data_IF_370242519994
#
_entry.id   IF_370242519994
#
_cell.length_a   1.000
_cell.length_b   1.000
_cell.length_c   1.000
_cell.angle_alpha   90.00
_cell.angle_beta   90.00
_cell.angle_gamma   90.00
#
_symmetry.space_group_name_H-M   'P 1'
#
loop_
_entity.id
_entity.type
_entity.pdbx_description
1 polymer ?
#
# COMPACT_ATOMS: atom_id res chain seq x y z
N UNK A 1 2.92 3.60 37.35
CA UNK A 1 1.61 4.47 37.60
C UNK A 1 1.85 5.92 37.67
N UNK A 2 3.22 6.19 38.54
CA UNK A 2 4.13 7.53 38.71
C UNK A 2 3.92 8.26 36.75
N UNK A 3 4.65 7.68 36.13
CA UNK A 3 4.45 8.29 34.63
C UNK A 3 2.96 8.72 34.56
N UNK A 4 1.95 7.77 34.52
CA UNK A 4 0.67 8.06 34.28
C UNK A 4 0.00 9.08 35.14
N UNK A 5 0.26 9.26 36.29
CA UNK A 5 -0.13 10.06 36.92
C UNK A 5 0.96 11.62 36.82
N UNK A 6 1.87 11.82 36.64
CA UNK A 6 2.36 12.98 36.01
C UNK A 6 2.05 13.08 34.52
N UNK A 7 1.39 12.34 33.99
CA UNK A 7 0.65 12.82 32.60
C UNK A 7 -0.51 13.35 32.91
N UNK A 8 -1.60 12.93 33.74
CA UNK A 8 -2.45 13.58 34.24
C UNK A 8 -2.91 14.87 34.67
N UNK A 9 -1.43 14.67 35.55
CA UNK A 9 -1.46 16.14 35.77
C UNK A 9 -0.50 17.14 35.08
N UNK A 10 -0.18 16.90 33.48
CA UNK A 10 -0.13 17.52 32.57
C UNK A 10 -1.23 18.31 32.07
N UNK A 11 -1.73 16.78 32.17
CA UNK A 11 -3.25 17.26 30.82
C UNK A 11 -4.38 17.89 31.85
N UNK A 12 -4.26 18.85 33.04
CA UNK A 12 -4.95 19.43 33.99
C UNK A 12 -5.29 18.32 34.85
N UNK A 13 -5.74 17.02 34.83
CA UNK A 13 -6.40 15.73 35.63
C UNK A 13 -5.84 16.07 37.29
N UNK A 14 -6.87 16.35 38.07
CA UNK A 14 -6.77 15.92 39.85
C UNK A 14 -7.06 14.38 39.44
N UNK A 15 -7.73 13.95 38.84
CA UNK A 15 -8.07 12.32 38.92
C UNK A 15 -5.82 11.38 38.90
N UNK A 16 -6.09 10.60 39.76
CA UNK A 16 -4.99 9.42 40.10
C UNK A 16 -5.38 8.43 39.83
N UNK A 17 -4.29 7.98 39.38
CA UNK A 17 -4.17 5.84 39.64
C UNK A 17 -3.24 5.54 41.04
N UNK A 18 -3.81 4.66 41.55
CA UNK A 18 -3.22 4.27 43.05
C UNK A 18 -3.03 2.66 42.81
N UNK A 19 -2.37 1.93 43.71
CA UNK A 19 -2.40 0.46 44.06
C UNK A 19 -2.87 0.51 45.39
N UNK A 20 -3.43 -0.52 45.66
CA UNK A 20 -3.86 -0.91 47.04
C UNK A 20 -3.67 -2.53 47.27
N UNK A 21 -2.63 -2.54 48.03
CA UNK A 21 -1.92 -4.50 48.26
C UNK A 21 -3.37 -5.26 48.48
N UNK A 22 -3.94 -6.25 47.46
CA UNK A 22 -4.93 -6.94 47.68
C UNK A 22 -5.60 -7.13 46.61
N UNK A 23 -5.98 -5.60 45.92
CA UNK A 23 -7.31 -4.84 45.53
C UNK A 23 -6.84 -4.18 43.68
N UNK A 24 -5.39 -4.33 43.39
CA UNK A 24 -4.82 -4.32 42.11
C UNK A 24 -4.92 -2.67 41.88
N UNK A 25 -5.02 -2.24 40.76
CA UNK A 25 -4.78 -0.94 40.59
C UNK A 25 -6.06 -0.42 40.36
N UNK A 26 -5.83 0.81 40.49
CA UNK A 26 -7.79 1.91 40.93
C UNK A 26 -6.87 2.68 40.18
N UNK A 27 -7.51 3.35 39.44
CA UNK A 27 -8.52 4.62 39.59
C UNK A 27 -9.67 5.12 40.41
N UNK A 28 -8.92 6.96 40.44
CA UNK A 28 -9.41 7.58 41.68
C UNK A 28 -10.44 8.68 40.76
N UNK A 29 -11.24 8.58 40.29
CA UNK A 29 -12.06 9.72 39.48
C UNK A 29 -12.54 10.66 40.32
N UNK A 30 -12.17 12.12 39.88
CA UNK A 30 -13.22 13.09 40.21
C UNK A 30 -14.11 12.88 38.90
N UNK A 31 -15.23 13.21 39.16
CA UNK A 31 -16.69 12.89 38.93
C UNK A 31 -16.92 13.97 37.21
N UNK A 32 -16.52 15.05 37.64
CA UNK A 32 -16.01 16.02 36.52
C UNK A 32 -15.06 15.87 35.35
N UNK A 33 -14.39 14.87 35.85
CA UNK A 33 -13.36 14.49 34.54
C UNK A 33 -13.50 13.06 33.61
N UNK A 34 -14.20 12.39 34.45
CA UNK A 34 -15.13 11.09 33.89
C UNK A 34 -14.97 11.21 31.96
N UNK A 35 -15.64 11.66 31.82
CA UNK A 35 -15.81 12.32 30.51
C UNK A 35 -14.79 12.57 29.21
N UNK A 36 -13.74 13.82 30.41
CA UNK A 36 -12.67 14.08 29.25
C UNK A 36 -11.38 12.79 29.21
N UNK A 37 -11.99 12.04 30.45
CA UNK A 37 -11.06 10.96 30.98
C UNK A 37 -11.20 9.58 30.06
N UNK A 38 -12.20 9.69 29.55
CA UNK A 38 -12.81 8.41 28.92
C UNK A 38 -12.71 9.05 27.04
N UNK A 39 -12.75 10.56 27.02
CA UNK A 39 -12.10 10.97 25.95
C UNK A 39 -10.60 10.60 25.17
N UNK A 40 -9.83 10.95 26.17
CA UNK A 40 -8.69 10.83 26.43
C UNK A 40 -7.73 9.61 26.39
N UNK A 41 -8.42 8.59 26.91
CA UNK A 41 -8.49 7.24 27.01
C UNK A 41 -9.18 6.65 25.55
N UNK A 42 -10.00 7.11 25.19
CA UNK A 42 -10.96 6.64 23.54
C UNK A 42 -10.00 7.26 22.70
N UNK A 43 -9.20 8.45 22.41
CA UNK A 43 -8.28 8.80 21.79
C UNK A 43 -6.43 8.48 21.82
N UNK A 44 -7.00 7.56 23.04
CA UNK A 44 -5.39 7.24 24.00
C UNK A 44 -5.60 5.84 23.90
N UNK A 45 -6.35 5.31 22.99
CA UNK A 45 -6.91 3.44 23.13
C UNK A 45 -5.53 2.58 23.94
N UNK A 46 -4.99 2.90 24.98
CA UNK A 46 -4.18 1.99 25.77
C UNK A 46 -4.47 0.72 25.88
N UNK A 47 -5.51 0.41 25.22
CA UNK A 47 -5.40 -1.45 24.87
C UNK A 47 -4.33 -1.27 24.41
N UNK A 48 -3.61 -2.66 24.92
CA UNK A 48 -2.35 -3.15 24.47
C UNK A 48 -2.45 -3.16 22.91
N UNK A 49 -1.30 -2.22 22.83
CA UNK A 49 -1.25 -2.39 21.11
C UNK A 49 -1.49 -3.49 20.29
N UNK A 50 -2.25 -3.85 19.48
CA UNK A 50 -2.21 -5.34 18.45
C UNK A 50 -0.81 -5.61 17.95
N UNK A 51 -0.30 -6.98 18.16
CA UNK A 51 0.69 -7.12 17.80
C UNK A 51 1.47 -7.49 17.10
N UNK A 52 1.13 -6.96 15.62
CA UNK A 52 1.56 -6.27 14.67
C UNK A 52 1.75 -4.77 14.66
N UNK A 53 1.15 -3.98 15.04
CA UNK A 53 1.60 -2.54 15.64
C UNK A 53 2.91 -2.03 16.66
N UNK A 54 2.68 -3.40 17.67
CA UNK A 54 4.22 -3.52 18.33
C UNK A 54 5.52 -3.77 17.38
N UNK A 55 5.13 -4.72 16.73
CA UNK A 55 5.86 -5.25 15.62
C UNK A 55 6.39 -4.15 14.52
N UNK A 56 5.97 -3.45 13.85
CA UNK A 56 6.33 -2.49 12.95
C UNK A 56 6.70 -1.40 13.72
N UNK A 57 6.39 -0.63 14.57
CA UNK A 57 6.86 0.02 15.70
C UNK A 57 7.81 -0.01 15.93
N UNK A 58 8.36 -1.32 16.49
CA UNK A 58 9.45 -1.87 16.97
C UNK A 58 10.59 -1.68 16.13
N UNK A 59 10.34 -2.38 14.78
CA UNK A 59 11.31 -2.58 13.91
C UNK A 59 11.58 -1.57 13.31
N UNK A 60 11.07 -0.63 13.45
CA UNK A 60 11.18 1.47 12.83
C UNK A 60 12.03 1.46 13.71
N UNK A 61 11.56 1.86 15.13
CA UNK A 61 12.62 2.03 16.27
C UNK A 61 14.07 1.71 15.96
N UNK A 62 14.20 0.51 15.98
CA UNK A 62 15.22 -0.64 15.97
C UNK A 62 16.61 0.14 14.79
N UNK A 63 15.67 0.43 13.62
CA UNK A 63 16.53 0.28 12.01
C UNK A 63 16.49 2.03 11.80
N UNK A 64 15.77 2.13 11.98
CA UNK A 64 15.49 3.80 11.43
C UNK A 64 15.70 5.18 12.58
N UNK A 65 15.78 4.79 13.77
CA UNK A 65 16.41 5.37 15.32
C UNK A 65 17.85 5.33 15.41
N UNK A 66 18.45 6.59 15.36
CA UNK A 66 19.52 7.02 15.72
C UNK A 66 19.94 6.54 17.02
N UNK A 67 18.85 5.92 18.08
CA UNK A 67 19.11 5.66 19.47
C UNK A 67 19.12 3.99 19.26
N UNK A 68 20.43 3.45 20.20
CA UNK A 68 20.34 2.26 20.25
C UNK A 68 19.07 1.69 20.98
N UNK A 69 18.56 0.48 20.90
CA UNK A 69 18.16 -0.39 21.85
C UNK A 69 18.10 -1.31 22.62
N UNK A 70 17.92 -2.07 23.35
CA UNK A 70 17.80 -2.89 24.58
C UNK A 70 16.49 -3.74 24.64
N UNK A 71 16.31 -4.85 25.22
CA UNK A 71 15.02 -5.10 24.71
C UNK A 71 14.19 -4.80 26.07
N UNK A 72 15.07 -4.57 26.94
CA UNK A 72 13.86 -3.37 28.65
C UNK A 72 13.61 -1.68 27.89
N UNK A 73 14.67 -1.15 27.14
CA UNK A 73 14.25 -0.04 26.61
C UNK A 73 13.42 0.31 25.40
N UNK A 74 13.32 -1.29 24.94
CA UNK A 74 12.21 -1.12 23.39
C UNK A 74 10.98 -1.71 24.02
N UNK A 75 10.79 -2.09 25.34
CA UNK A 75 9.92 -2.73 25.89
C UNK A 75 8.89 -1.22 26.14
N UNK A 76 9.94 -0.87 26.97
CA UNK A 76 9.22 0.76 27.42
C UNK A 76 8.55 1.57 25.98
N UNK A 77 9.58 2.11 25.19
CA UNK A 77 9.10 2.64 24.23
C UNK A 77 7.65 2.16 23.49
N UNK A 78 7.81 0.89 23.73
CA UNK A 78 6.43 0.15 23.04
C UNK A 78 5.63 -0.14 23.55
N UNK A 79 5.42 0.60 24.96
CA UNK A 79 4.59 0.62 26.15
C UNK A 79 4.14 -0.66 26.11
N UNK A 80 5.06 -1.83 26.58
CA UNK A 80 5.02 -3.37 27.25
C UNK A 80 5.84 -3.95 27.98
N UNK A 81 5.46 -5.01 28.53
CA UNK A 81 6.50 -5.41 29.22
C UNK A 81 7.60 -6.33 28.56
N UNK A 82 8.89 -6.62 29.40
CA UNK A 82 9.93 -7.38 28.82
C UNK A 82 9.07 -8.92 28.44
N UNK A 83 9.19 -9.66 29.27
CA UNK A 83 8.31 -10.93 28.91
C UNK A 83 7.70 -11.24 27.36
N UNK A 84 6.24 -10.09 27.34
CA UNK A 84 5.62 -9.84 25.95
C UNK A 84 6.09 -9.82 25.05
N UNK A 85 7.56 -8.42 25.03
CA UNK A 85 7.87 -8.12 23.95
C UNK A 85 8.73 -9.38 23.64
N UNK A 86 9.48 -10.09 24.56
CA UNK A 86 10.05 -11.23 24.04
C UNK A 86 9.49 -12.17 23.13
N UNK A 87 8.37 -12.32 23.76
CA UNK A 87 7.17 -13.42 23.18
C UNK A 87 6.84 -12.82 21.42
N UNK A 88 6.73 -11.61 21.23
CA UNK A 88 6.49 -10.98 20.45
C UNK A 88 7.60 -11.31 19.58
N UNK A 89 8.70 -11.21 19.88
CA UNK A 89 10.04 -11.11 18.90
C UNK A 89 10.22 -12.64 18.35
N UNK A 90 9.69 -13.63 19.27
CA UNK A 90 10.20 -15.13 18.77
C UNK A 90 8.84 -14.99 17.01
N UNK A 91 7.85 -14.36 17.22
CA UNK A 91 7.33 -14.22 16.23
C UNK A 91 7.25 -12.98 15.14
N UNK A 92 7.82 -12.41 15.23
CA UNK A 92 9.04 -11.14 14.44
C UNK A 92 10.50 -12.16 13.77
N UNK A 93 10.94 -13.13 14.68
CA UNK A 93 12.01 -13.74 13.92
C UNK A 93 11.38 -14.68 12.49
N UNK A 94 10.01 -15.17 12.50
CA UNK A 94 9.47 -16.41 12.02
C UNK A 94 8.71 -15.09 10.58
N UNK A 95 8.47 -13.69 11.19
CA UNK A 95 7.54 -13.07 10.02
C UNK A 95 9.44 -12.54 9.24
N UNK A 96 10.20 -12.49 9.65
CA UNK A 96 11.85 -11.67 8.93
C UNK A 96 12.40 -13.05 7.95
N UNK A 97 12.03 -14.27 8.81
CA UNK A 97 13.06 -15.55 7.75
C UNK A 97 12.70 -15.67 6.77
N UNK A 98 11.44 -15.40 5.62
CA UNK A 98 11.65 -15.61 4.94
C UNK A 98 12.16 -14.21 3.79
N UNK A 99 12.60 -13.41 4.50
CA UNK A 99 13.28 -12.40 4.06
C UNK A 99 14.59 -12.33 4.29
N UNK A 100 14.93 -13.37 4.68
CA UNK A 100 16.67 -14.02 5.04
C UNK A 100 17.43 -12.91 6.61
N UNK A 101 16.25 -11.99 6.75
CA UNK A 101 16.43 -11.58 8.20
C UNK A 101 16.48 -12.00 9.33
N UNK A 102 17.36 -11.41 10.14
CA UNK A 102 18.22 -12.38 11.31
C UNK A 102 17.93 -10.95 12.56
N UNK A 103 17.18 -11.06 14.31
CA UNK A 103 17.50 -9.92 15.01
C UNK A 103 18.54 -10.83 16.04
N UNK A 104 19.44 -10.05 15.72
CA UNK A 104 21.05 -9.74 16.80
C UNK A 104 20.31 -9.53 18.39
N UNK A 105 20.35 -10.18 19.73
CA UNK A 105 19.89 -9.75 20.60
C UNK A 105 21.07 -9.58 22.03
N UNK A 106 21.76 -9.82 21.65
CA UNK A 106 23.77 -9.76 22.22
C UNK A 106 23.51 -7.97 22.59
N UNK A 107 23.51 -7.40 23.68
CA UNK A 107 23.69 -6.04 24.04
C UNK A 107 22.41 -5.00 23.18
N UNK A 108 22.81 -4.21 22.33
CA UNK A 108 21.77 -3.35 21.64
C UNK A 108 21.36 -4.54 20.45
N UNK A 109 20.14 -3.97 20.59
CA UNK A 109 18.71 -4.67 19.14
C UNK A 109 18.97 -4.73 17.82
N UNK A 110 19.88 -4.98 16.79
CA UNK A 110 19.91 -5.17 15.58
C UNK A 110 18.95 -5.80 14.75
N UNK A 111 18.46 -5.55 13.36
CA UNK A 111 18.04 -6.59 12.63
C UNK A 111 19.16 -7.17 11.54
N UNK A 112 19.74 -8.03 11.30
CA UNK A 112 20.82 -8.19 10.26
C UNK A 112 20.51 -8.90 8.80
N UNK A 113 21.25 -8.57 7.83
CA UNK A 113 20.63 -9.36 6.46
C UNK A 113 20.73 -8.05 5.42
N UNK A 114 20.82 -8.32 4.31
CA UNK A 114 20.63 -7.15 3.52
C UNK A 114 19.92 -5.99 3.61
N UNK A 115 20.16 -5.02 2.67
CA UNK A 115 19.50 -3.44 3.54
C UNK A 115 18.17 -3.36 2.33
N UNK A 116 18.70 -3.94 1.41
CA UNK A 116 17.46 -4.27 0.42
C UNK A 116 16.12 -5.20 0.95
N UNK A 117 16.48 -6.19 1.41
CA UNK A 117 15.47 -7.80 1.76
C UNK A 117 15.31 -6.67 3.41
N UNK A 118 15.73 -6.04 4.35
CA UNK A 118 14.97 -5.23 5.52
C UNK A 118 14.44 -3.68 4.90
N UNK A 119 14.77 -3.09 4.17
CA UNK A 119 13.82 -1.97 3.82
C UNK A 119 12.54 -2.76 3.19
N UNK A 120 12.53 -3.80 2.19
CA UNK A 120 11.12 -4.37 1.32
C UNK A 120 10.46 -5.18 2.46
N UNK A 121 11.13 -5.85 3.22
CA UNK A 121 10.43 -6.31 4.84
C UNK A 121 9.79 -5.04 5.72
N UNK A 122 9.85 -3.78 5.98
CA UNK A 122 9.61 -2.80 6.58
C UNK A 122 8.08 -2.45 5.89
N UNK A 123 8.29 -1.95 4.52
CA UNK A 123 7.75 -2.10 3.44
C UNK A 123 6.30 -2.66 3.69
N UNK A 124 6.83 -4.24 3.50
CA UNK A 124 5.57 -5.07 3.16
C UNK A 124 4.67 -5.48 4.91
N UNK A 125 5.25 -4.73 5.68
CA UNK A 125 4.80 -4.99 6.46
C UNK A 125 3.77 -3.62 7.27
N UNK A 126 4.20 -2.99 6.50
CA UNK A 126 3.92 -1.27 6.52
C UNK A 126 2.31 -1.66 5.83
N UNK A 127 2.17 -2.46 4.86
CA UNK A 127 0.45 -2.63 4.17
C UNK A 127 -0.43 -3.09 5.33
N UNK A 128 0.13 -4.04 6.18
CA UNK A 128 -1.12 -4.72 7.47
C UNK A 128 -1.27 -3.75 7.89
N UNK A 129 -1.00 -2.43 8.04
CA UNK A 129 -1.59 -1.21 9.00
C UNK A 129 -2.71 -0.39 8.86
N UNK A 130 -3.45 -0.10 9.74
CA UNK A 130 -4.47 0.88 9.58
C UNK A 130 -3.81 2.19 9.05
N UNK A 131 -4.71 3.08 9.32
CA UNK A 131 -4.68 4.68 8.81
C UNK A 131 -4.04 5.60 10.25
N UNK A 132 -4.71 5.18 10.95
CA UNK A 132 -4.79 5.37 12.57
C UNK A 132 -3.57 5.23 12.93
N UNK A 133 -2.88 4.18 13.12
CA UNK A 133 -2.23 3.63 13.52
C UNK A 133 -0.46 4.40 13.00
N UNK A 134 -0.44 4.42 10.93
CA UNK A 134 0.34 5.25 10.61
C UNK A 134 0.88 6.67 10.65
N UNK A 135 -0.79 7.58 10.84
CA UNK A 135 -0.35 8.80 11.13
C UNK A 135 -0.24 8.66 12.95
N UNK A 136 -0.53 8.20 14.05
CA UNK A 136 0.14 8.22 15.43
C UNK A 136 1.28 7.89 15.38
N UNK A 137 1.80 7.10 15.27
CA UNK A 137 3.19 6.38 15.07
C UNK A 137 4.08 6.03 14.44
N UNK A 138 3.99 6.40 13.30
CA UNK A 138 4.35 6.42 12.22
C UNK A 138 4.96 7.54 11.50
N UNK A 139 4.41 7.83 11.20
CA UNK A 139 4.61 9.42 11.04
C UNK A 139 5.66 10.16 11.93
N UNK A 140 5.27 10.52 13.16
CA UNK A 140 6.36 10.61 14.05
C UNK A 140 7.29 10.63 13.90
N UNK A 141 7.69 9.78 13.93
CA UNK A 141 9.00 9.23 13.68
C UNK A 141 10.03 9.56 12.74
N UNK A 142 9.43 10.35 11.46
CA UNK A 142 10.17 10.85 10.63
C UNK A 142 10.07 12.40 10.78
N UNK A 143 11.21 13.02 9.94
CA UNK A 143 11.65 14.45 10.31
C UNK A 143 10.01 15.03 8.94
N UNK A 144 9.28 16.14 9.47
CA UNK A 144 7.99 16.50 8.71
C UNK A 144 8.93 17.37 7.73
N UNK A 145 10.05 17.59 7.71
CA UNK A 145 10.67 18.09 6.14
C UNK A 145 10.98 17.29 5.46
N UNK A 146 11.39 15.92 5.45
CA UNK A 146 11.08 14.87 4.82
C UNK A 146 9.84 14.35 4.07
N UNK A 147 8.49 14.78 4.98
CA UNK A 147 7.30 14.44 4.62
C UNK A 147 6.96 15.52 3.14
N UNK A 148 7.10 16.71 3.93
CA UNK A 148 7.25 17.75 2.79
C UNK A 148 7.79 17.78 1.35
N UNK A 149 9.05 16.89 1.75
CA UNK A 149 9.83 16.76 0.38
C UNK A 149 9.49 15.71 -0.60
N UNK A 150 9.36 14.82 0.64
CA UNK A 150 8.87 13.85 -0.70
C UNK A 150 7.18 14.01 -1.46
N UNK A 151 6.18 14.82 -0.53
CA UNK A 151 4.64 15.24 -1.51
C UNK A 151 5.31 15.61 -2.70
N UNK A 152 6.11 16.54 -2.45
CA UNK A 152 7.25 17.15 -3.91
C UNK A 152 7.30 16.33 -4.64
N UNK A 153 7.93 15.12 -4.59
CA UNK A 153 8.91 14.15 -5.21
C UNK A 153 7.89 13.74 -5.84
N UNK A 154 6.71 13.02 -4.86
CA UNK A 154 5.72 12.08 -5.49
C UNK A 154 4.96 13.25 -7.08
N UNK A 155 4.67 14.66 -6.79
CA UNK A 155 4.23 15.33 -7.60
C UNK A 155 4.87 15.52 -9.04
N UNK A 156 6.27 15.55 -8.42
CA UNK A 156 7.52 15.97 -9.89
C UNK A 156 7.23 14.39 -10.44
N UNK A 157 7.41 13.49 -9.65
CA UNK A 157 7.73 12.03 -10.51
C UNK A 157 6.11 11.67 -10.98
N UNK A 158 5.38 11.62 -10.57
CA UNK A 158 3.77 11.65 -11.57
C UNK A 158 3.67 12.50 -12.81
N UNK A 159 4.40 13.49 -12.84
CA UNK A 159 4.59 14.34 -13.64
C UNK A 159 5.20 14.56 -14.99
N UNK A 160 5.90 14.01 -14.57
CA UNK A 160 7.20 13.13 -15.29
C UNK A 160 7.07 11.59 -16.05
N UNK A 161 6.13 10.87 -15.32
CA UNK A 161 5.66 9.50 -15.73
C UNK A 161 4.69 9.85 -16.29
N UNK A 162 3.93 11.01 -16.37
CA UNK A 162 2.37 10.95 -17.25
C UNK A 162 0.88 10.74 -16.17
N UNK A 163 1.29 9.86 -15.13
CA UNK A 163 0.51 9.13 -14.84
C UNK A 163 0.10 9.88 -13.08
N UNK A 164 -0.88 9.30 -12.47
CA UNK A 164 -1.09 9.33 -11.19
C UNK A 164 -1.30 8.13 -10.21
N UNK A 165 -0.24 8.56 -9.27
CA UNK A 165 -0.45 6.97 -8.39
C UNK A 165 -1.66 6.59 -7.93
N UNK A 166 -2.26 5.21 -7.76
CA UNK A 166 -3.11 5.27 -6.52
C UNK A 166 -2.82 5.87 -5.47
N UNK A 167 -3.42 5.96 -4.67
CA UNK A 167 -3.54 6.51 -2.99
C UNK A 167 -2.50 5.78 -2.37
N UNK A 168 -2.50 4.67 -2.30
CA UNK A 168 -1.96 3.51 -1.78
C UNK A 168 -0.66 3.53 -1.66
N UNK A 169 -0.41 3.56 -3.21
CA UNK A 169 0.88 3.12 -3.72
C UNK A 169 1.56 4.17 -3.63
N UNK A 170 0.80 5.71 -3.50
CA UNK A 170 1.14 6.90 -3.49
C UNK A 170 1.73 6.83 -1.55
N UNK A 171 1.36 6.52 -0.99
CA UNK A 171 1.57 6.04 0.46
C UNK A 171 2.88 5.39 0.65
N UNK A 172 3.08 4.38 0.15
CA UNK A 172 4.30 3.16 -0.12
C UNK A 172 5.07 3.89 -0.52
N UNK A 173 5.01 4.28 -1.70
CA UNK A 173 6.41 5.05 -1.88
C UNK A 173 6.81 6.01 -1.25
N UNK A 174 5.92 7.02 -0.60
CA UNK A 174 5.95 7.86 0.33
C UNK A 174 6.84 7.11 1.14
N UNK A 175 6.42 6.51 1.95
CA UNK A 175 7.06 5.38 3.45
C UNK A 175 8.04 4.65 2.86
N UNK A 176 8.12 3.96 1.88
CA UNK A 176 9.95 3.66 1.40
C UNK A 176 10.71 4.98 0.84
N UNK A 177 10.55 6.25 0.87
CA UNK A 177 11.04 6.94 0.68
C UNK A 177 11.90 7.81 2.04
N UNK A 178 10.76 7.47 2.83
CA UNK A 178 10.95 7.99 4.35
C UNK A 178 11.97 7.15 4.70
N UNK A 179 11.95 5.75 4.94
CA UNK A 179 13.02 4.14 5.62
C UNK A 179 14.13 4.77 4.49
N UNK A 180 14.41 4.52 3.28
CA UNK A 180 15.08 5.40 2.72
C UNK A 180 16.47 6.56 3.07
N UNK A 181 15.31 7.55 3.40
CA UNK A 181 16.34 9.18 3.71
C UNK A 181 16.88 8.59 5.12
N UNK A 182 15.85 7.91 6.10
CA UNK A 182 16.22 7.84 7.27
C UNK A 182 17.68 6.68 8.02
N UNK A 183 17.57 5.52 7.09
CA UNK A 183 18.41 4.69 6.31
C UNK A 183 20.22 5.23 5.91
N UNK A 184 20.00 6.05 5.10
CA UNK A 184 21.16 6.82 4.11
C UNK A 184 21.44 7.68 5.26
N UNK A 185 21.17 8.70 6.19
CA UNK A 185 21.59 9.59 7.29
C UNK A 185 22.13 8.73 8.72
N UNK A 186 21.85 6.95 8.41
CA UNK A 186 22.39 6.39 9.66
C UNK A 186 23.81 5.50 8.74
N UNK A 187 23.94 5.95 7.52
CA UNK A 187 25.10 5.45 7.29
C UNK A 187 24.84 4.06 6.40
N UNK A 188 23.66 3.67 6.56
CA UNK A 188 23.25 2.26 5.40
C UNK A 188 22.84 2.66 4.33
N UNK A 189 23.60 1.96 3.08
CA UNK A 189 23.23 1.73 1.73
C UNK A 189 23.11 0.77 1.26
N UNK A 190 22.34 0.01 0.29
CA UNK A 190 22.11 -0.71 -0.67
C UNK A 190 23.70 -1.47 -0.77
N UNK A 191 23.51 -2.89 -0.58
CA UNK A 191 24.34 -3.79 -0.87
C UNK A 191 24.89 -3.68 -1.96
N UNK A 192 26.31 -4.32 -2.73
CA UNK A 192 26.69 -4.45 -3.82
C UNK A 192 25.84 -5.54 -4.80
N UNK A 193 25.46 -5.08 -5.75
CA UNK A 193 24.73 -6.04 -6.84
C UNK A 193 23.27 -6.11 -7.04
N UNK A 194 22.77 -4.81 -6.23
CA UNK A 194 21.61 -4.59 -6.15
C UNK A 194 21.00 -3.62 -7.45
N UNK A 195 22.09 -3.70 -8.21
CA UNK A 195 22.57 -2.64 -9.14
C UNK A 195 20.59 -3.35 -10.16
N UNK A 196 20.06 -2.19 -10.60
CA UNK A 196 19.03 -2.49 -11.66
C UNK A 196 19.91 -1.27 -12.53
N UNK A 197 19.15 -1.09 -13.69
CA UNK A 197 19.10 0.01 -14.30
C UNK A 197 17.57 0.95 -14.08
N UNK A 198 17.61 1.81 -14.09
CA UNK A 198 16.61 3.05 -13.90
C UNK A 198 15.36 2.91 -15.00
N UNK A 199 14.24 2.62 -15.31
CA UNK A 199 13.04 2.47 -16.03
C UNK A 199 13.19 3.51 -16.84
N UNK A 200 13.24 4.82 -15.95
CA UNK A 200 13.57 6.23 -16.53
C UNK A 200 14.48 6.63 -16.27
N UNK A 201 15.37 7.06 -17.02
CA UNK A 201 16.73 7.79 -17.23
C UNK A 201 16.45 9.08 -16.50
N UNK A 202 15.06 10.12 -17.16
CA UNK A 202 14.96 11.31 -16.57
C UNK A 202 14.23 11.42 -15.25
N UNK A 203 13.61 10.36 -15.13
CA UNK A 203 12.94 10.51 -13.18
C UNK A 203 14.31 10.55 -12.53
N UNK A 204 15.35 9.50 -13.42
CA UNK A 204 16.33 8.83 -12.09
C UNK A 204 17.25 10.24 -12.36
N UNK A 205 17.81 10.88 -12.88
CA UNK A 205 18.35 12.27 -13.39
C UNK A 205 17.80 13.35 -11.83
N UNK A 206 15.98 13.44 -12.39
CA UNK A 206 16.00 14.67 -11.66
C UNK A 206 15.66 14.38 -9.76
N UNK A 207 15.10 12.92 -9.68
CA UNK A 207 15.41 12.36 -8.27
C UNK A 207 16.83 12.68 -7.57
N UNK A 208 17.36 12.00 -8.17
CA UNK A 208 19.15 12.13 -7.83
C UNK A 208 19.61 13.55 -7.22
N UNK A 209 19.46 14.63 -8.34
CA UNK A 209 19.72 16.03 -8.18
C UNK A 209 19.04 16.50 -6.66
N UNK A 210 17.34 15.84 -6.45
CA UNK A 210 16.85 16.50 -5.90
C UNK A 210 16.96 15.80 -4.03
N UNK A 211 17.22 14.91 -4.25
CA UNK A 211 17.51 13.81 -3.11
C UNK A 211 18.98 14.50 -2.22
N UNK A 212 20.12 14.31 -3.61
CA UNK A 212 21.54 14.91 -2.31
C UNK A 212 21.19 16.22 -2.34
N UNK A 213 20.43 17.45 -2.79
CA UNK A 213 20.31 18.69 -2.40
C UNK A 213 19.88 18.35 -1.27
N UNK A 214 18.57 17.62 -0.62
CA UNK A 214 17.66 17.30 0.41
C UNK A 214 18.35 16.66 1.80
N UNK A 215 19.45 15.93 0.87
CA UNK A 215 20.32 14.90 2.33
C UNK A 215 21.38 15.77 2.32
N UNK A 216 22.28 16.26 1.91
CA UNK A 216 23.42 17.28 1.87
C UNK A 216 24.71 16.20 1.79
N UNK A 217 24.22 15.46 0.98
CA UNK A 217 25.47 14.12 0.72
C UNK A 217 25.18 14.01 -0.82
N UNK A 218 26.35 13.55 -1.26
CA UNK A 218 26.22 12.27 -2.50
C UNK A 218 25.98 11.19 -2.44
N UNK A 219 24.51 10.73 -3.94
CA UNK A 219 23.63 9.33 -2.78
C UNK A 219 24.13 8.18 -4.33
N UNK A 220 24.23 7.07 -3.78
CA UNK A 220 24.51 6.07 -4.78
C UNK A 220 23.85 5.59 -5.53
N UNK A 221 24.41 5.51 -7.32
CA UNK A 221 23.38 5.37 -8.26
C UNK A 221 22.33 4.23 -8.18
N UNK A 222 21.94 3.26 -7.39
CA UNK A 222 21.31 2.20 -6.87
C UNK A 222 20.46 2.23 -6.21
N UNK A 223 20.67 3.44 -4.87
CA UNK A 223 19.53 4.07 -4.27
C UNK A 223 18.58 4.83 -4.84
N UNK A 224 19.19 5.40 -6.02
CA UNK A 224 18.20 6.28 -6.90
C UNK A 224 17.40 5.66 -7.89
N UNK A 225 18.03 5.11 -8.34
CA UNK A 225 17.33 3.51 -9.30
C UNK A 225 16.46 2.62 -8.57
N UNK A 226 16.42 2.40 -7.61
CA UNK A 226 15.61 1.71 -6.93
C UNK A 226 14.58 2.58 -6.39
N UNK A 227 14.52 3.91 -6.34
CA UNK A 227 13.30 4.58 -5.82
C UNK A 227 12.99 5.32 -7.15
N UNK A 228 13.33 5.76 -7.80
CA UNK A 228 12.52 5.58 -9.42
C UNK A 228 12.08 4.48 -9.90
N UNK A 229 12.75 3.26 -10.15
CA UNK A 229 11.96 1.92 -10.41
C UNK A 229 10.31 1.68 -9.17
N UNK A 230 10.56 2.22 -7.91
CA UNK A 230 10.02 1.98 -7.14
C UNK A 230 8.57 3.19 -7.21
N UNK A 231 8.54 4.34 -8.04
CA UNK A 231 7.87 4.87 -8.71
C UNK A 231 6.98 4.88 -9.96
N UNK A 232 8.05 4.10 -10.63
CA UNK A 232 7.43 3.41 -12.28
C UNK A 232 6.64 1.68 -11.84
N UNK A 233 7.18 1.49 -11.23
CA UNK A 233 6.53 -0.11 -11.10
C UNK A 233 5.22 -0.10 -9.40
N UNK A 234 4.75 1.14 -9.43
CA UNK A 234 3.64 1.30 -8.39
C UNK A 234 2.42 1.01 -9.26
N UNK A 235 1.22 0.97 -8.38
CA UNK A 235 -0.36 0.80 -8.96
C UNK A 235 -0.69 2.25 -9.51
N UNK A 236 -0.75 2.26 -10.74
CA UNK A 236 -1.33 3.57 -11.08
C UNK A 236 -3.01 3.68 -10.86
N UNK A 237 -3.88 5.06 -10.85
CA UNK A 237 -5.19 5.24 -10.33
C UNK A 237 -5.69 5.02 -12.31
N UNK A 238 -6.63 4.48 -12.12
CA UNK A 238 -7.60 4.10 -13.30
C UNK A 238 -8.91 5.73 -13.36
N UNK A 239 -8.80 6.20 -14.47
CA UNK A 239 -9.60 7.14 -15.09
C UNK A 239 -10.17 6.68 -16.35
N UNK A 240 -11.13 7.15 -16.43
CA UNK A 240 -12.11 7.11 -17.63
C UNK A 240 -11.30 8.14 -18.97
N UNK A 241 -10.41 9.00 -18.78
CA UNK A 241 -9.87 9.21 -19.49
C UNK A 241 -8.47 8.07 -19.98
N UNK A 242 -8.24 6.49 -19.38
CA UNK A 242 -7.20 5.92 -19.91
C UNK A 242 -6.26 6.24 -18.59
N UNK A 243 -4.92 5.74 -19.24
CA UNK A 243 -3.84 5.13 -17.80
C UNK A 243 -3.06 6.78 -18.31
N UNK A 244 -3.48 7.75 -18.16
CA UNK A 244 -2.45 8.80 -18.86
C UNK A 244 -1.58 8.45 -20.14
N UNK A 245 -1.27 9.58 -20.00
CA UNK A 245 -0.55 9.78 -21.87
C UNK A 245 1.07 8.97 -22.03
N UNK A 246 1.35 7.93 -20.95
CA UNK A 246 2.24 6.99 -21.27
C UNK A 246 1.93 6.47 -21.79
N UNK A 247 2.57 6.02 -23.06
CA UNK A 247 2.46 4.73 -23.49
C UNK A 247 3.51 3.19 -23.23
N UNK A 248 3.01 2.00 -23.15
CA UNK A 248 3.94 1.36 -22.43
C UNK A 248 4.68 1.06 -23.73
N UNK A 249 6.26 0.42 -22.92
CA UNK A 249 7.22 0.01 -23.43
C UNK A 249 7.23 -1.07 -24.69
N UNK A 250 7.51 -1.61 -25.52
CA UNK A 250 7.31 -1.94 -26.93
C UNK A 250 7.05 -3.39 -26.23
N UNK A 251 7.94 -3.92 -25.39
CA UNK A 251 8.16 -5.10 -24.73
C UNK A 251 6.99 -5.56 -23.86
N UNK A 252 6.38 -4.71 -23.48
CA UNK A 252 5.11 -4.63 -22.27
C UNK A 252 4.17 -4.69 -23.40
N UNK A 253 3.91 -4.17 -24.38
CA UNK A 253 3.09 -4.11 -25.69
C UNK A 253 3.03 -5.54 -25.89
N UNK A 254 3.81 -5.69 -26.91
CA UNK A 254 4.43 -7.44 -27.33
C UNK A 254 4.46 -8.08 -26.70
N UNK A 255 3.86 -8.30 -25.12
CA UNK A 255 3.92 -9.52 -24.31
C UNK A 255 2.17 -9.24 -24.04
N UNK A 256 1.43 -8.11 -23.74
CA UNK A 256 0.62 -7.91 -23.67
C UNK A 256 -0.55 -8.48 -25.05
N UNK A 257 0.62 -8.57 -26.09
CA UNK A 257 -0.52 -8.75 -27.44
C UNK A 257 -0.29 -10.42 -27.79
N UNK A 258 0.55 -10.91 -26.41
CA UNK A 258 0.18 -12.52 -26.69
C UNK A 258 -0.12 -12.92 -25.83
N UNK A 259 -0.53 -12.22 -24.89
CA UNK A 259 -1.70 -12.28 -23.68
C UNK A 259 -3.21 -12.62 -24.63
N UNK A 260 -3.52 -10.98 -25.03
CA UNK A 260 -4.70 -11.12 -26.17
C UNK A 260 -5.09 -12.25 -26.91
N UNK A 261 -4.35 -12.49 -27.41
CA UNK A 261 -4.21 -13.76 -28.90
C UNK A 261 -4.23 -14.98 -28.04
N UNK A 262 -4.05 -15.39 -26.92
CA UNK A 262 -4.06 -16.67 -25.94
C UNK A 262 -5.43 -16.58 -25.79
N UNK A 263 -5.82 -14.95 -25.39
CA UNK A 263 -7.39 -15.13 -24.63
C UNK A 263 -8.56 -15.21 -25.22
N UNK A 264 -8.03 -14.52 -26.58
CA UNK A 264 -9.07 -14.97 -28.20
C UNK A 264 -9.36 -15.99 -28.37
N UNK A 265 -8.16 -16.98 -28.55
CA UNK A 265 -8.38 -18.30 -29.05
C UNK A 265 -8.39 -19.38 -27.87
N UNK A 266 -9.01 -19.13 -26.54
CA UNK A 266 -9.17 -19.64 -25.68
C UNK A 266 -10.56 -19.29 -25.65
N UNK A 267 -11.27 -17.69 -25.96
CA UNK A 267 -12.57 -17.80 -25.19
C UNK A 267 -13.45 -17.04 -26.65
N UNK A 268 -12.77 -16.86 -27.77
CA UNK A 268 -13.46 -16.73 -28.50
C UNK A 268 -13.85 -15.38 -29.14
N UNK A 269 -13.34 -14.20 -28.59
CA UNK A 269 -13.38 -13.31 -28.17
C UNK A 269 -12.17 -12.45 -27.74
N UNK A 270 -11.88 -11.14 -28.44
CA UNK A 270 -10.57 -10.51 -28.40
C UNK A 270 -10.49 -9.60 -27.05
N UNK A 271 -9.97 -9.11 -26.41
CA UNK A 271 -10.26 -8.01 -25.48
C UNK A 271 -9.87 -7.16 -26.28
N UNK A 272 -10.93 -5.95 -25.71
CA UNK A 272 -11.13 -4.88 -26.17
C UNK A 272 -9.55 -3.88 -26.47
N UNK A 273 -9.37 -2.70 -26.66
CA UNK A 273 -8.47 -1.93 -26.85
C UNK A 273 -7.63 -0.88 -25.46
N UNK A 274 -8.91 -1.16 -24.24
CA UNK A 274 -9.15 -0.61 -22.91
C UNK A 274 -8.44 -1.62 -21.85
N UNK A 275 -8.45 -2.89 -22.17
CA UNK A 275 -7.89 -4.13 -21.28
C UNK A 275 -7.02 -4.24 -22.26
N UNK A 276 -6.30 -4.03 -23.13
CA UNK A 276 -4.92 -4.42 -23.61
C UNK A 276 -4.26 -3.08 -22.97
N UNK A 277 -4.86 -2.25 -23.06
CA UNK A 277 -3.97 -0.96 -22.64
C UNK A 277 -3.33 -1.25 -20.89
N UNK A 278 -4.76 -1.74 -20.30
CA UNK A 278 -4.44 -2.07 -18.91
C UNK A 278 -3.36 -3.36 -18.68
N UNK A 279 -3.34 -4.42 -19.87
CA UNK A 279 -2.94 -5.63 -19.37
C UNK A 279 -1.16 -5.26 -20.02
N UNK A 280 -0.84 -4.65 -20.47
CA UNK A 280 0.37 -3.53 -21.13
C UNK A 280 1.24 -2.61 -20.04
N UNK A 281 0.03 -2.19 -18.97
CA UNK A 281 0.91 -1.06 -17.97
C UNK A 281 0.97 -2.11 -16.75
N UNK A 282 0.14 -3.04 -16.52
CA UNK A 282 0.40 -4.07 -15.69
C UNK A 282 1.40 -4.92 -16.07
N UNK A 283 1.42 -5.26 -16.83
CA UNK A 283 2.74 -6.03 -17.39
C UNK A 283 4.38 -5.59 -17.17
N UNK A 284 4.28 -4.23 -17.43
CA UNK A 284 5.30 -3.16 -17.53
C UNK A 284 5.51 -2.93 -16.11
N UNK A 285 4.76 -3.03 -15.33
CA UNK A 285 5.17 -2.65 -13.61
C UNK A 285 5.35 -3.97 -12.79
N UNK A 286 5.13 -4.87 -13.58
CA UNK A 286 5.40 -6.45 -13.31
C UNK A 286 7.04 -6.56 -13.47
N UNK A 287 7.21 -6.79 -14.73
CA UNK A 287 8.72 -6.68 -15.21
C UNK A 287 9.77 -6.02 -14.69
N UNK A 288 9.10 -4.38 -14.26
CA UNK A 288 9.84 -3.83 -12.94
C UNK A 288 10.01 -4.43 -11.80
N UNK A 289 9.16 -4.80 -11.35
CA UNK A 289 8.90 -5.46 -9.94
C UNK A 289 10.01 -6.96 -10.30
N UNK A 290 10.23 -7.31 -10.92
CA UNK A 290 10.62 -8.52 -11.22
C UNK A 290 12.20 -8.30 -11.68
N UNK A 291 12.54 -7.78 -12.28
CA UNK A 291 13.58 -6.90 -12.49
C UNK A 291 14.82 -5.90 -11.39
N UNK A 292 13.76 -5.93 -9.99
CA UNK A 292 13.96 -5.31 -9.31
C UNK A 292 13.87 -6.62 -8.06
N UNK A 293 13.49 -7.48 -8.53
CA UNK A 293 13.77 -8.28 -6.88
C UNK A 293 12.35 -7.73 -6.27
N UNK A 294 11.60 -7.40 -6.46
CA UNK A 294 10.38 -6.54 -5.76
C UNK A 294 8.89 -7.30 -5.58
N UNK A 295 9.40 -8.44 -4.98
CA UNK A 295 7.90 -9.07 -4.58
C UNK A 295 6.99 -8.44 -3.36
N UNK A 296 5.83 -7.90 -4.18
CA UNK A 296 4.88 -7.10 -3.22
C UNK A 296 3.91 -7.81 -3.92
N UNK A 297 2.83 -8.90 -2.41
CA UNK A 297 1.66 -9.26 -2.62
C UNK A 297 0.51 -8.13 -3.14
N UNK A 298 -0.34 -8.26 -3.43
CA UNK A 298 -1.56 -7.43 -3.51
C UNK A 298 -2.25 -7.87 -2.29
N UNK A 299 -3.42 -6.81 -1.61
CA UNK A 299 -4.22 -7.32 -0.39
C UNK A 299 -5.25 -8.04 -0.49
N UNK A 300 -5.83 -7.75 -2.02
CA UNK A 300 -6.91 -8.40 -2.24
C UNK A 300 -6.41 -10.21 -3.18
N UNK A 301 -5.11 -10.41 -3.09
CA UNK A 301 -4.87 -11.56 -3.83
C UNK A 301 -5.52 -13.02 -2.59
N UNK A 302 -5.65 -12.74 -2.08
CA UNK A 302 -6.16 -14.42 -1.10
C UNK A 302 -7.75 -14.38 -1.68
N UNK A 303 -8.51 -12.94 -0.86
CA UNK A 303 -10.00 -13.01 -1.36
C UNK A 303 -10.10 -13.17 -3.06
N UNK A 304 -9.46 -12.79 -3.65
CA UNK A 304 -9.62 -13.26 -5.32
C UNK A 304 -9.52 -14.73 -5.25
N UNK A 305 -8.62 -14.94 -4.92
CA UNK A 305 -8.43 -16.63 -4.86
C UNK A 305 -9.61 -17.30 -4.38
N UNK A 306 -9.95 -17.03 -3.16
CA UNK A 306 -11.12 -17.82 -2.39
C UNK A 306 -12.38 -17.77 -3.09
N UNK A 307 -12.71 -16.14 -3.64
CA UNK A 307 -13.85 -16.07 -3.88
C UNK A 307 -14.54 -16.32 -5.30
N UNK A 308 -13.09 -16.73 -6.20
CA UNK A 308 -13.01 -16.35 -8.06
C UNK A 308 -12.58 -17.94 -8.54
N UNK A 309 -12.22 -18.85 -7.39
CA UNK A 309 -11.19 -19.83 -7.65
C UNK A 309 -11.77 -20.76 -9.35
N UNK A 310 -12.47 -20.98 -9.43
CA UNK A 310 -13.23 -21.41 -10.89
C UNK A 310 -12.68 -20.16 -12.39
N UNK A 311 -12.98 -19.30 -12.22
CA UNK A 311 -12.35 -18.08 -12.90
C UNK A 311 -11.10 -17.86 -13.13
N UNK A 312 -10.69 -18.07 -11.75
CA UNK A 312 -9.25 -17.48 -11.80
C UNK A 312 -8.43 -18.50 -11.93
N UNK A 313 -8.39 -19.97 -11.97
CA UNK A 313 -7.94 -20.95 -12.37
C UNK A 313 -8.13 -21.26 -13.93
N UNK A 314 -8.82 -21.03 -14.52
CA UNK A 314 -9.45 -21.00 -15.99
C UNK A 314 -8.48 -19.47 -16.28
N UNK A 315 -8.45 -18.59 -16.00
CA UNK A 315 -7.75 -17.67 -16.43
C UNK A 315 -5.98 -17.61 -16.22
N UNK A 316 -5.96 -18.59 -15.07
CA UNK A 316 -4.60 -18.82 -14.70
C UNK A 316 -3.51 -19.58 -15.66
N UNK A 317 -4.70 -20.27 -16.15
CA UNK A 317 -4.80 -21.65 -17.07
C UNK A 317 -4.08 -21.26 -18.12
N UNK A 318 -4.49 -20.01 -18.77
CA UNK A 318 -5.20 -19.58 -20.22
C UNK A 318 -3.66 -18.97 -20.21
N UNK A 319 -3.09 -17.97 -19.02
CA UNK A 319 -1.69 -17.07 -19.09
C UNK A 319 -0.79 -18.33 -19.23
N UNK A 320 -0.66 -19.40 -18.21
CA UNK A 320 -0.05 -20.87 -18.26
C UNK A 320 0.45 -20.99 -19.81
N UNK A 321 -0.30 -20.67 -20.62
CA UNK A 321 -0.38 -21.27 -22.06
C UNK A 321 0.27 -20.46 -22.65
N UNK A 322 0.93 -19.18 -22.47
CA UNK A 322 1.91 -18.36 -22.64
C UNK A 322 2.88 -18.22 -22.94
N UNK A 323 4.02 -18.69 -23.79
CA UNK A 323 5.65 -18.76 -23.71
C UNK A 323 5.97 -17.70 -23.30
N UNK A 324 5.65 -16.61 -23.94
CA UNK A 324 6.67 -15.72 -23.62
C UNK A 324 6.28 -15.11 -21.96
N UNK A 325 4.93 -15.22 -21.73
CA UNK A 325 4.69 -14.44 -20.33
C UNK A 325 5.54 -15.66 -19.23
N UNK A 326 5.73 -17.02 -19.46
CA UNK A 326 6.23 -17.70 -18.76
C UNK A 326 8.24 -17.34 -18.53
N UNK A 327 8.63 -17.13 -20.00
CA UNK A 327 9.49 -16.52 -20.24
C UNK A 327 10.09 -15.21 -19.19
N UNK A 328 9.11 -14.14 -18.88
CA UNK A 328 8.94 -13.49 -18.23
C UNK A 328 9.47 -13.69 -16.61
N UNK A 329 8.80 -14.61 -16.18
CA UNK A 329 9.41 -15.42 -15.15
C UNK A 329 8.55 -13.99 -14.15
N UNK A 330 7.94 -13.64 -14.19
CA UNK A 330 6.82 -12.81 -13.21
C UNK A 330 6.57 -13.47 -11.96
N UNK A 331 6.51 -12.55 -10.67
CA UNK A 331 6.07 -12.97 -9.71
C UNK A 331 4.65 -13.73 -9.58
N UNK A 332 4.65 -14.59 -8.56
CA UNK A 332 2.94 -14.98 -8.34
C UNK A 332 1.78 -13.76 -7.82
N UNK A 333 2.40 -12.73 -7.34
CA UNK A 333 1.73 -12.22 -6.78
C UNK A 333 0.92 -10.99 -8.02
N UNK A 334 2.42 -10.80 -8.80
CA UNK A 334 1.97 -10.13 -10.36
C UNK A 334 1.02 -10.74 -11.05
N UNK A 335 1.30 -12.12 -11.65
CA UNK A 335 0.31 -13.04 -12.22
C UNK A 335 -0.96 -13.16 -11.57
N UNK A 336 -1.28 -12.78 -10.47
CA UNK A 336 -2.48 -12.34 -9.60
C UNK A 336 -3.59 -11.45 -9.99
N UNK A 337 -2.42 -10.03 -9.80
CA UNK A 337 -3.05 -9.14 -10.61
C UNK A 337 -3.66 -9.27 -12.04
N UNK A 338 -3.01 -9.83 -12.78
CA UNK A 338 -2.95 -9.65 -14.13
C UNK A 338 -4.87 -10.36 -14.35
N UNK A 339 -4.28 -11.48 -13.44
CA UNK A 339 -5.79 -12.61 -14.01
C UNK A 339 -7.02 -11.82 -12.99
N UNK A 340 -7.03 -10.92 -12.01
CA UNK A 340 -8.23 -9.95 -11.42
C UNK A 340 -8.10 -9.11 -12.38
N UNK A 341 -7.67 -8.23 -13.78
CA UNK A 341 -8.04 -7.15 -14.11
C UNK A 341 -8.86 -8.14 -15.40
N UNK A 342 -8.29 -9.41 -15.33
CA UNK A 342 -9.02 -10.53 -16.83
C UNK A 342 -10.29 -10.92 -16.29
N UNK A 343 -10.60 -10.91 -14.92
CA UNK A 343 -12.08 -11.63 -14.37
C UNK A 343 -13.42 -10.42 -15.05
N UNK A 344 -13.48 -8.88 -15.72
CA UNK A 344 -14.26 -8.47 -15.80
C UNK A 344 -14.05 -8.66 -17.23
N UNK A 345 -13.22 -9.08 -18.23
CA UNK A 345 -13.34 -9.50 -19.71
C UNK A 345 -13.98 -10.90 -19.97
N UNK A 346 -13.33 -12.07 -18.74
CA UNK A 346 -14.24 -13.33 -18.42
C UNK A 346 -15.97 -13.28 -18.40
N UNK A 347 -16.59 -12.20 -17.41
CA UNK A 347 -17.68 -11.86 -17.56
C UNK A 347 -18.32 -11.31 -18.08
N UNK A 348 -18.00 -10.14 -19.50
CA UNK A 348 -18.37 -9.70 -20.47
C UNK A 348 -18.52 -11.08 -21.79
N UNK A 349 -17.95 -11.97 -21.48
CA UNK A 349 -18.62 -13.05 -22.91
C UNK A 349 -19.63 -13.35 -22.31
N UNK A 350 -20.11 -13.56 -21.45
CA UNK A 350 -21.36 -14.38 -20.46
C UNK A 350 -22.70 -13.24 -20.41
N UNK A 351 -22.09 -12.01 -19.89
CA UNK A 351 -23.49 -11.64 -19.01
C UNK A 351 -23.90 -9.99 -19.97
N UNK A 352 -25.25 -9.57 -19.89
CA UNK A 352 -25.71 -8.13 -20.00
C UNK A 352 -26.47 -7.50 -19.04
N UNK A 353 -26.10 -6.21 -19.10
CA UNK A 353 -26.48 -5.37 -17.72
C UNK A 353 -27.22 -4.51 -18.31
N UNK A 354 -27.73 -3.85 -16.89
CA UNK A 354 -28.72 -2.97 -16.80
C UNK A 354 -28.39 -1.68 -16.34
N UNK A 355 -27.99 -1.62 -15.26
CA UNK A 355 -27.85 -0.23 -14.46
C UNK A 355 -26.41 0.74 -15.06
N UNK A 356 -26.92 2.17 -14.90
CA UNK A 356 -25.44 2.94 -15.44
C UNK A 356 -24.63 3.30 -14.16
N UNK A 357 -24.03 2.63 -13.94
CA UNK A 357 -23.65 3.27 -12.31
C UNK A 357 -21.71 3.88 -12.69
N UNK A 358 -21.41 4.71 -11.77
CA UNK A 358 -20.04 5.10 -11.86
C UNK A 358 -19.33 4.82 -10.48
N UNK A 359 -18.11 4.16 -10.59
CA UNK A 359 -16.93 3.22 -9.67
C UNK A 359 -15.97 4.50 -9.37
N UNK A 360 -15.80 4.56 -8.13
CA UNK A 360 -15.33 5.87 -7.48
C UNK A 360 -13.69 4.73 -6.80
N UNK A 361 -12.67 5.40 -7.48
CA UNK A 361 -11.88 4.19 -6.67
C UNK A 361 -10.68 4.96 -6.53
N UNK A 362 -10.04 4.89 -5.24
CA UNK A 362 -8.85 5.42 -4.87
C UNK A 362 -7.43 4.72 -4.52
N UNK A 363 -7.87 3.64 -5.44
CA UNK A 363 -7.08 2.33 -5.14
C UNK A 363 -6.46 1.75 -6.90
N UNK A 364 -5.51 1.00 -6.94
CA UNK A 364 -4.70 0.37 -8.56
C UNK A 364 -5.61 -0.05 -9.53
N UNK A 365 -4.90 0.05 -10.52
CA UNK A 365 -5.91 -0.61 -11.64
C UNK A 365 -6.07 -2.11 -11.39
N UNK A 366 -5.59 -3.02 -10.71
CA UNK A 366 -5.81 -4.45 -10.85
C UNK A 366 -7.04 -4.38 -9.72
N UNK A 367 -6.98 -3.74 -8.60
CA UNK A 367 -7.98 -3.44 -7.26
C UNK A 367 -9.60 -3.30 -7.85
N UNK A 368 -8.91 -2.19 -8.32
CA UNK A 368 -10.65 -1.74 -9.18
C UNK A 368 -11.08 -2.55 -10.53
N UNK A 369 -10.16 -2.68 -11.21
CA UNK A 369 -10.59 -4.11 -12.09
C UNK A 369 -11.26 -4.98 -11.79
N UNK A 370 -10.75 -6.05 -10.21
CA UNK A 370 -11.72 -6.85 -9.35
C UNK A 370 -13.15 -6.01 -8.63
N UNK A 371 -13.00 -5.17 -8.24
CA UNK A 371 -14.19 -4.76 -7.78
C UNK A 371 -15.22 -4.32 -8.37
N UNK A 372 -14.53 -3.61 -9.89
CA UNK A 372 -15.98 -3.84 -10.64
C UNK A 372 -16.46 -5.51 -11.31
N UNK A 373 -15.72 -5.97 -11.51
CA UNK A 373 -16.07 -7.40 -11.69
C UNK A 373 -17.22 -7.86 -10.51
N UNK A 374 -16.83 -8.17 -9.02
CA UNK A 374 -17.46 -8.32 -8.34
C UNK A 374 -18.77 -7.92 -7.69
N UNK A 375 -18.72 -6.40 -8.04
CA UNK A 375 -19.98 -5.78 -8.43
C UNK A 375 -20.88 -5.92 -9.27
N UNK A 376 -20.33 -6.11 -10.49
CA UNK A 376 -21.39 -6.87 -11.18
C UNK A 376 -21.89 -7.95 -11.78
N UNK A 377 -20.74 -8.84 -10.75
CA UNK A 377 -21.26 -10.53 -10.59
C UNK A 377 -22.11 -10.69 -9.82
N UNK A 378 -22.02 -9.46 -8.65
CA UNK A 378 -23.07 -9.68 -7.35
C UNK A 378 -24.65 -9.37 -7.56
N UNK A 379 -24.21 -7.99 -8.30
CA UNK A 379 -25.75 -7.55 -8.57
C UNK A 379 -25.63 -7.46 -10.00
N UNK A 380 -26.23 -8.40 -10.77
CA UNK A 380 -26.63 -8.23 -12.79
C UNK A 380 -27.15 -7.58 -13.19
N UNK A 381 -28.18 -6.28 -12.40
CA UNK A 381 -28.63 -5.27 -12.73
C UNK A 381 -27.73 -3.96 -12.85
N UNK A 382 -26.73 -3.99 -12.61
CA UNK A 382 -24.93 -3.03 -12.42
C UNK A 382 -24.86 -3.37 -13.94
N UNK A 383 -24.55 -2.20 -14.43
CA UNK A 383 -23.30 -1.81 -15.48
C UNK A 383 -22.49 -0.75 -14.79
N UNK A 384 -21.63 -0.83 -14.14
CA UNK A 384 -20.25 -0.08 -14.25
C UNK A 384 -20.17 0.92 -15.61
N UNK A 385 -20.59 2.02 -16.00
CA UNK A 385 -20.38 2.66 -17.41
C UNK A 385 -18.78 3.43 -17.43
N UNK A 386 -18.65 3.72 -16.21
CA UNK A 386 -16.77 4.81 -16.14
C UNK A 386 -16.48 4.52 -14.36
N UNK A 387 -15.26 4.51 -14.39
CA UNK A 387 -14.14 4.61 -12.91
C UNK A 387 -13.44 5.80 -13.13
N UNK A 388 -14.12 6.30 -12.07
CA UNK A 388 -14.05 8.25 -11.45
C UNK A 388 -12.83 7.99 -10.75
N UNK A 389 -12.25 8.59 -10.18
CA UNK A 389 -10.78 9.23 -8.80
C UNK A 389 -11.91 9.88 -8.13
N UNK A 390 -11.60 9.86 -6.65
CA UNK A 390 -12.64 10.65 -5.51
C UNK A 390 -12.09 12.32 -6.23
N UNK A 391 -10.92 12.20 -6.63
CA UNK A 391 -11.09 14.02 -7.31
C UNK A 391 -11.65 14.57 -8.33
N UNK A 392 -12.22 13.37 -9.25
CA UNK A 392 -13.17 14.04 -9.67
C UNK A 392 -14.62 14.34 -9.84
N UNK A 393 -14.73 13.69 -8.42
CA UNK A 393 -16.39 13.81 -8.27
C UNK A 393 -16.25 15.10 -6.37
N UNK A 394 -15.00 15.34 -5.71
CA UNK A 394 -15.12 16.07 -5.10
C UNK A 394 -14.52 17.11 -5.84
N UNK A 395 -13.77 17.42 -6.60
CA UNK A 395 -12.86 18.85 -7.28
C UNK A 395 -13.42 18.42 -8.93
N UNK A 396 -14.40 18.34 -9.51
CA UNK A 396 -14.78 18.34 -10.78
C UNK A 396 -14.20 19.79 -11.41
N UNK A 397 -13.35 19.08 -12.78
CA UNK A 397 -12.96 20.20 -13.61
C UNK A 397 -13.76 21.07 -14.17
N UNK A 398 -13.39 22.50 -14.31
CA UNK A 398 -14.56 23.11 -15.42
C UNK A 398 -14.56 22.90 -16.57
N UNK A 399 -16.03 22.57 -16.71
CA UNK A 399 -16.59 22.16 -17.64
C UNK A 399 -16.76 20.33 -17.80
N UNK A 400 -16.69 19.40 -16.90
CA UNK A 400 -16.66 18.36 -17.05
C UNK A 400 -18.01 18.25 -16.86
N UNK A 401 -18.70 16.97 -17.61
CA UNK A 401 -20.09 16.54 -17.63
C UNK A 401 -20.34 16.44 -15.93
N UNK A 402 -22.03 17.11 -15.98
CA UNK A 402 -22.79 16.83 -14.90
C UNK A 402 -22.89 15.02 -14.47
N UNK A 403 -22.32 14.75 -13.32
CA UNK A 403 -22.66 13.13 -12.82
C UNK A 403 -24.13 12.72 -12.98
N UNK A 404 -24.89 13.07 -12.90
CA UNK A 404 -26.64 12.81 -13.36
C UNK A 404 -26.76 12.55 -15.13
N UNK A 405 -25.74 13.10 -15.58
CA UNK A 405 -25.77 13.04 -17.04
C UNK A 405 -25.27 11.89 -17.00
N UNK A 406 -23.87 11.11 -16.61
CA UNK A 406 -23.62 10.13 -16.88
C UNK A 406 -24.01 8.86 -16.04
N UNK A 407 -24.41 8.55 -14.80
CA UNK A 407 -24.85 7.89 -13.82
C UNK A 407 -25.87 7.56 -13.38
N UNK A 408 -26.57 6.76 -12.88
CA UNK A 408 -27.91 6.77 -12.43
C UNK A 408 -27.13 6.50 -10.44
N UNK A 409 -26.72 6.13 -10.47
CA UNK A 409 -25.70 6.52 -8.86
C UNK A 409 -24.26 5.99 -8.79
N UNK A 410 -23.33 6.41 -8.21
CA UNK A 410 -21.89 6.06 -7.69
C UNK A 410 -21.82 4.83 -6.99
N UNK A 411 -20.76 4.29 -7.00
CA UNK A 411 -20.02 3.20 -5.89
C UNK A 411 -19.25 3.03 -5.56
N UNK A 412 -18.48 3.48 -4.11
CA UNK A 412 -17.12 3.93 -3.64
C UNK A 412 -16.70 3.12 -2.93
N UNK A 413 -15.76 2.93 -2.87
CA UNK A 413 -14.70 1.94 -1.48
C UNK A 413 -14.75 2.99 -0.27
N UNK A 414 -14.69 4.20 -0.41
CA UNK A 414 -14.58 5.02 0.57
C UNK A 414 -15.84 5.89 0.85
N UNK A 415 -16.44 6.62 1.53
CA UNK A 415 -16.90 8.02 1.76
C UNK A 415 -16.80 8.78 0.97
N UNK A 416 -17.63 9.35 0.60
CA UNK A 416 -17.67 10.55 -0.46
C UNK A 416 -17.88 12.33 0.11
N UNK A 417 -17.31 13.45 -0.16
CA UNK A 417 -18.41 14.15 0.18
C UNK A 417 -18.98 14.61 -0.91
N UNK A 418 -19.96 13.99 -1.30
CA UNK A 418 -20.67 14.70 -2.77
C UNK A 418 -22.29 14.58 -2.64
N UNK A 419 -23.23 15.41 -3.06
CA UNK A 419 -24.64 15.46 -2.84
C UNK A 419 -25.02 14.52 -4.11
N UNK A 420 -24.05 13.47 -4.65
CA UNK A 420 -24.79 12.70 -5.78
C UNK A 420 -25.45 11.13 -5.00
N UNK A 421 -26.40 10.56 -5.41
CA UNK A 421 -26.55 9.39 -4.39
C UNK A 421 -25.47 8.59 -4.97
N UNK A 422 -24.84 7.69 -3.69
CA UNK A 422 -23.64 7.20 -3.88
C UNK A 422 -23.66 5.86 -2.55
N UNK A 423 -23.50 4.66 -2.90
CA UNK A 423 -23.02 3.54 -2.54
C UNK A 423 -21.46 3.05 -2.07
N UNK A 424 -21.28 3.58 -0.43
CA UNK A 424 -19.91 3.11 0.06
C UNK A 424 -20.29 1.64 0.21
N UNK A 425 -19.07 0.67 0.04
CA UNK A 425 -18.87 -0.60 -0.05
C UNK A 425 -17.90 -0.67 0.86
N UNK A 426 -17.54 -1.99 1.20
CA UNK A 426 -15.90 -2.53 1.44
C UNK A 426 -15.16 -2.79 0.75
N UNK A 427 -14.11 -3.11 0.59
CA UNK A 427 -12.80 -3.20 -0.61
C UNK A 427 -12.56 -4.77 -0.83
N UNK A 428 -13.42 -5.59 0.14
CA UNK A 428 -13.94 -6.80 0.26
C UNK A 428 -15.12 -7.01 0.03
N UNK A 429 -15.67 -6.61 -1.16
CA UNK A 429 -16.59 -6.83 -1.64
C UNK A 429 -17.49 -8.17 -1.13
N UNK A 430 -18.53 -8.46 -0.43
CA UNK A 430 -18.94 -9.35 -0.41
C UNK A 430 -20.74 -9.64 -0.56
N UNK A 431 -21.59 -10.53 -0.04
CA UNK A 431 -22.92 -10.49 -0.20
C UNK A 431 -23.63 -9.40 0.40
N UNK A 432 -23.01 -8.91 1.49
CA UNK A 432 -23.59 -8.02 2.23
C UNK A 432 -23.71 -7.02 1.46
N UNK A 433 -22.60 -6.25 1.06
CA UNK A 433 -22.19 -5.04 0.06
C UNK A 433 -23.41 -4.83 -0.69
#
# INVERSE_FOLDING_TARGET
MQAVNEHLERGGFASRVGSKRGNGIRMVLVHREKGRIEALVADTSIESRPRLERFLHGVLLVTCSPRSYTVDSLARALFTNKQQLQHDMKWWALLMKPFELSMKRQGSLAIEGSEVALRFFIIYSFFKLDARMVKNYIDPMFAREDTLFLDRIADEAERELGMLLAKNSRQQTSFYLKVMCARLRLGHVLDEGSGTTPAHPALFKKLKSRFERHLGMPIDDREITLASNFFSCGTWQWSSGGLGAREPSERSAALADHVGRALEKRFGKAPDGELMRRLSALLESAMIRRDCNLSIPGPLEHVVKHDNMDSFLLLFDALRGVPELRAAELFSADTTRIVMSLLEYLDQVHTQRVFRVGLVVNCGIEQTAYGKYRIEKLASKIHIVDVITEYDVERPRPGAPQLKDRFDFLISFSPLNCDFPTITISEAIDEQD
#
